data_IF_777975050426
#
_entry.id   IF_777975050426
#
_cell.length_a   1.000
_cell.length_b   1.000
_cell.length_c   1.000
_cell.angle_alpha   90.00
_cell.angle_beta   90.00
_cell.angle_gamma   90.00
#
_symmetry.space_group_name_H-M   'P 1'
#
loop_
_entity.id
_entity.type
_entity.pdbx_description
1 polymer ?
#
# COMPACT_ATOMS: atom_id res chain seq x y z
N UNK A 1 5.88 3.03 15.17
CA UNK A 1 4.99 3.55 14.00
C UNK A 1 3.68 4.29 14.23
N UNK A 2 2.85 3.41 14.82
CA UNK A 2 1.49 3.79 15.25
C UNK A 2 1.05 5.28 16.55
N UNK A 3 2.45 6.02 16.90
CA UNK A 3 2.69 7.14 17.48
C UNK A 3 2.33 7.88 15.84
N UNK A 4 2.87 7.96 15.11
CA UNK A 4 3.44 8.57 13.79
C UNK A 4 1.56 8.67 13.00
N UNK A 5 1.00 7.52 13.05
CA UNK A 5 -0.33 7.51 12.32
C UNK A 5 -0.97 8.27 13.38
N UNK A 6 -1.34 7.84 14.35
CA UNK A 6 -2.20 8.31 15.23
C UNK A 6 -2.03 10.41 15.82
N UNK A 7 -0.48 10.67 14.96
CA UNK A 7 -0.38 12.09 15.03
C UNK A 7 -0.81 12.42 13.84
N UNK A 8 -0.75 11.99 12.72
CA UNK A 8 -1.32 12.25 11.14
C UNK A 8 -2.97 12.23 10.96
N UNK A 9 -3.41 11.49 11.83
CA UNK A 9 -5.00 11.33 11.70
C UNK A 9 -5.44 12.15 12.73
N UNK A 10 -4.87 12.93 13.75
CA UNK A 10 -5.63 14.00 15.12
C UNK A 10 -6.57 15.13 14.07
N UNK A 11 -6.30 15.74 13.11
CA UNK A 11 -7.14 16.61 12.37
C UNK A 11 -7.84 15.99 11.20
N UNK A 12 -8.10 14.54 11.32
CA UNK A 12 -9.32 13.83 10.42
C UNK A 12 -8.74 14.59 9.02
N UNK A 13 -7.52 14.41 8.54
CA UNK A 13 -6.99 14.88 7.07
C UNK A 13 -8.12 14.08 5.66
N UNK A 14 -8.31 14.66 5.27
CA UNK A 14 -8.92 14.17 3.96
C UNK A 14 -7.93 13.77 2.65
N UNK A 15 -6.67 13.27 3.23
CA UNK A 15 -5.73 12.90 2.32
C UNK A 15 -4.47 12.31 3.48
N UNK A 16 -3.84 10.73 3.42
CA UNK A 16 -3.12 10.15 4.14
C UNK A 16 -2.47 9.60 3.15
N UNK A 17 -1.02 10.35 3.42
CA UNK A 17 0.42 9.85 2.59
C UNK A 17 1.19 8.93 3.78
N UNK A 18 1.40 7.77 3.10
CA UNK A 18 2.21 6.41 3.82
C UNK A 18 3.77 6.47 2.62
N UNK A 19 4.82 7.14 3.28
CA UNK A 19 5.90 6.55 2.58
C UNK A 19 6.66 5.38 3.60
N UNK A 20 6.60 4.31 2.63
CA UNK A 20 6.93 2.68 2.89
C UNK A 20 7.01 2.88 4.25
N UNK A 21 5.16 2.27 4.79
CA UNK A 21 4.90 2.28 6.20
C UNK A 21 5.50 0.92 6.50
N UNK A 22 5.95 0.18 6.09
CA UNK A 22 6.15 -1.09 6.71
C UNK A 22 7.90 -1.54 6.63
N UNK A 23 8.73 -0.33 6.04
CA UNK A 23 10.24 -0.32 6.31
C UNK A 23 10.90 -0.99 7.32
N UNK A 24 11.70 -1.90 7.19
CA UNK A 24 12.46 -2.39 8.64
C UNK A 24 11.29 -3.34 9.30
N UNK A 25 10.23 -3.46 8.56
CA UNK A 25 9.09 -4.76 9.84
C UNK A 25 9.35 -6.31 9.08
N UNK A 26 9.21 -7.23 9.39
CA UNK A 26 9.08 -8.70 9.41
C UNK A 26 8.08 -8.86 8.32
N UNK A 27 6.94 -9.83 8.06
CA UNK A 27 6.12 -10.11 6.91
C UNK A 27 5.07 -10.11 7.76
N UNK A 28 4.80 -10.23 9.59
CA UNK A 28 3.78 -10.27 10.30
C UNK A 28 3.59 -9.09 10.76
N UNK A 29 4.38 -8.39 11.25
CA UNK A 29 4.60 -7.25 11.48
C UNK A 29 3.98 -6.18 10.47
N UNK A 30 4.58 -6.04 8.88
CA UNK A 30 4.48 -5.45 8.39
C UNK A 30 2.50 -5.22 8.12
N UNK A 31 2.33 -6.49 7.91
CA UNK A 31 1.01 -7.11 7.62
C UNK A 31 0.04 -6.34 9.17
N UNK A 32 0.37 -6.27 10.22
CA UNK A 32 -0.62 -5.19 11.40
C UNK A 32 -0.50 -3.80 11.41
N UNK A 33 0.87 -3.41 10.85
CA UNK A 33 0.91 -2.08 10.41
C UNK A 33 -0.06 -1.68 9.31
N UNK A 34 -0.65 -1.98 7.97
CA UNK A 34 -0.75 -2.26 7.13
C UNK A 34 -2.93 -2.47 7.50
N UNK A 35 -3.03 -3.55 8.29
CA UNK A 35 -4.45 -3.43 8.64
C UNK A 35 -4.93 -2.26 9.78
N UNK A 36 -3.91 -1.89 10.30
CA UNK A 36 -3.85 -0.32 11.20
C UNK A 36 -4.11 0.42 10.56
N UNK A 37 -3.61 1.18 9.43
CA UNK A 37 -3.62 1.96 8.47
C UNK A 37 -4.77 1.77 7.90
N UNK A 38 -5.45 0.93 7.71
CA UNK A 38 -6.83 0.38 6.85
C UNK A 38 -7.87 0.47 8.03
N UNK A 39 -7.82 -0.22 8.69
CA UNK A 39 -8.90 -0.02 9.79
C UNK A 39 -9.12 1.45 10.27
N UNK A 40 -8.22 2.36 10.54
CA UNK A 40 -8.18 3.17 11.17
C UNK A 40 -7.94 4.96 10.48
N UNK A 41 -7.77 4.18 9.35
CA UNK A 41 -7.64 5.37 8.01
C UNK A 41 -8.76 5.76 7.32
N UNK A 42 -8.92 4.14 6.73
CA UNK A 42 -9.86 4.30 5.58
C UNK A 42 -11.29 4.46 6.48
N UNK A 43 -11.83 5.96 5.64
CA UNK A 43 -13.07 6.20 6.30
C UNK A 43 -13.98 7.09 4.99
N UNK A 44 -15.11 7.37 5.12
CA UNK A 44 -15.59 8.19 3.90
C UNK A 44 -15.25 9.41 3.70
N UNK A 45 -15.15 9.96 2.46
CA UNK A 45 -14.40 11.44 2.34
C UNK A 45 -12.29 11.37 2.50
N UNK A 46 -12.18 10.25 3.25
CA UNK A 46 -10.66 10.09 3.66
C UNK A 46 -9.88 9.31 2.59
N UNK A 47 -9.02 10.24 1.29
CA UNK A 47 -8.13 8.98 1.13
C UNK A 47 -7.08 8.55 1.57
N UNK A 48 -6.08 7.45 1.57
CA UNK A 48 -5.13 6.96 2.01
C UNK A 48 -4.14 6.28 0.47
N UNK A 49 -2.70 7.03 0.41
CA UNK A 49 -1.61 6.49 -0.32
C UNK A 49 -0.57 5.93 0.42
N UNK A 50 -0.37 4.76 0.14
CA UNK A 50 0.87 3.80 0.60
C UNK A 50 1.87 4.12 -0.35
N UNK A 51 2.80 4.18 -0.39
CA UNK A 51 3.99 3.93 -1.32
C UNK A 51 4.51 3.34 -0.64
N UNK A 52 5.10 1.90 -1.52
CA UNK A 52 5.72 0.74 -0.85
C UNK A 52 6.41 0.27 -2.39
N UNK A 53 7.43 -0.54 -2.00
CA UNK A 53 8.11 -1.81 -2.81
C UNK A 53 7.77 -3.13 -2.09
N UNK A 54 6.94 -3.17 -1.16
CA UNK A 54 6.65 -4.85 -0.42
C UNK A 54 5.24 -5.23 -1.56
N UNK A 55 5.73 -6.30 -2.04
CA UNK A 55 4.70 -6.84 -2.85
C UNK A 55 3.21 -7.58 -1.77
N UNK A 56 3.52 -8.09 -0.37
CA UNK A 56 2.71 -8.51 0.39
C UNK A 56 1.65 -7.70 0.74
N UNK A 57 1.96 -6.82 0.59
CA UNK A 57 0.66 -5.55 1.07
C UNK A 57 -0.05 -4.91 0.03
N UNK A 58 -0.05 -5.60 -1.04
CA UNK A 58 -0.46 -4.80 -2.34
C UNK A 58 -2.24 -5.40 -2.41
N UNK A 59 -2.86 -6.57 -1.52
CA UNK A 59 -3.85 -6.47 -0.84
C UNK A 59 -4.82 -6.07 -0.52
N UNK A 60 -4.55 -5.21 0.15
CA UNK A 60 -4.81 -3.94 1.28
C UNK A 60 -5.28 -2.79 0.15
N UNK A 61 -4.54 -2.32 -0.72
CA UNK A 61 -5.23 -1.46 -1.66
C UNK A 61 -6.61 -1.57 -2.76
N UNK A 62 -7.24 -0.65 -2.41
CA UNK A 62 -8.27 -0.59 -3.92
C UNK A 62 -7.91 -0.16 -5.31
N UNK A 63 -6.49 0.43 -5.29
CA UNK A 63 -6.21 0.39 -6.74
C UNK A 63 -4.40 0.73 -6.51
N UNK A 64 -4.12 0.00 -7.36
CA UNK A 64 -2.79 0.06 -7.59
C UNK A 64 -2.10 1.05 -8.79
N UNK A 65 -0.95 1.73 -8.16
CA UNK A 65 -0.24 2.66 -9.31
C UNK A 65 1.21 2.00 -9.02
N UNK A 66 1.38 1.63 -10.82
CA UNK A 66 3.08 1.40 -10.83
C UNK A 66 3.60 2.79 -10.93
N UNK A 67 4.97 3.05 -10.62
CA UNK A 67 5.36 3.95 -11.54
C UNK A 67 7.09 3.57 -11.69
N UNK A 68 7.65 3.89 -13.13
CA UNK A 68 8.49 3.51 -13.66
C UNK A 68 9.34 4.63 -14.12
N UNK A 69 10.74 5.14 -13.91
CA UNK A 69 11.30 6.39 -13.81
C UNK A 69 10.21 7.72 -13.84
N UNK A 70 9.99 8.20 -12.64
CA UNK A 70 8.88 9.08 -12.21
C UNK A 70 7.96 9.16 -13.02
N UNK A 71 6.99 7.92 -13.95
CA UNK A 71 6.41 7.63 -14.68
C UNK A 71 5.42 6.89 -14.48
N UNK A 72 3.99 7.39 -14.56
CA UNK A 72 3.14 6.11 -14.14
C UNK A 72 3.11 4.98 -15.55
N UNK A 73 3.68 3.77 -15.30
CA UNK A 73 3.44 2.83 -16.13
C UNK A 73 2.46 2.08 -16.32
N UNK A 74 1.66 1.61 -15.10
CA UNK A 74 0.23 0.70 -15.31
C UNK A 74 -0.39 1.27 -13.88
N UNK A 75 -1.93 1.22 -14.25
CA UNK A 75 -3.24 1.40 -13.12
C UNK A 75 -3.73 0.08 -13.17
N UNK A 76 -4.06 -0.20 -11.95
CA UNK A 76 -5.07 -1.13 -11.63
C UNK A 76 -6.16 -0.94 -10.38
N UNK A 77 -7.07 -1.19 -10.85
CA UNK A 77 -8.29 -0.80 -10.25
C UNK A 77 -8.97 -1.42 -9.26
N UNK A 78 -8.11 -2.34 -9.00
CA UNK A 78 -8.99 -4.35 -8.94
C UNK A 78 -7.75 -5.13 -8.34
N UNK A 79 -6.47 -4.61 -7.23
CA UNK A 79 -5.39 -5.54 -7.01
C UNK A 79 -5.73 -6.98 -6.33
N UNK A 80 -7.38 -6.42 -5.66
CA UNK A 80 -7.58 -7.79 -4.95
C UNK A 80 -7.78 -9.35 -6.17
N UNK A 81 -8.27 -8.81 -7.45
CA UNK A 81 -8.51 -9.51 -8.51
C UNK A 81 -7.24 -10.40 -9.36
N UNK A 82 -6.02 -9.52 -8.98
CA UNK A 82 -4.83 -9.61 -9.63
C UNK A 82 -3.60 -10.95 -8.79
N UNK A 83 -4.13 -10.96 -7.72
CA UNK A 83 -3.16 -12.12 -6.62
C UNK A 83 -4.00 -13.60 -6.89
N UNK A 84 -5.29 -13.53 -7.87
CA UNK A 84 -5.56 -15.08 -8.33
C UNK A 84 -5.27 -15.21 -9.56
N UNK A 85 -4.95 -14.50 -10.61
CA UNK A 85 -4.45 -14.75 -11.67
C UNK A 85 -2.76 -15.10 -11.04
N UNK A 86 -2.28 -16.55 -11.20
CA UNK A 86 -1.26 -17.50 -11.10
C UNK A 86 -0.20 -16.48 -12.60
N UNK A 87 -0.90 -15.97 -13.38
CA UNK A 87 0.40 -15.10 -14.52
C UNK A 87 0.89 -13.71 -13.83
N UNK A 88 -0.04 -13.25 -13.48
CA UNK A 88 0.34 -11.61 -12.99
C UNK A 88 1.40 -11.55 -12.34
N UNK A 89 1.41 -12.47 -10.82
CA UNK A 89 2.00 -12.50 -9.61
C UNK A 89 3.50 -12.96 -10.38
N UNK A 90 4.00 -13.56 -11.45
CA UNK A 90 4.97 -13.86 -12.02
C UNK A 90 5.62 -12.48 -12.20
N UNK A 91 4.83 -11.75 -13.25
CA UNK A 91 5.11 -10.56 -14.17
C UNK A 91 5.79 -9.48 -12.82
N UNK A 92 5.14 -9.36 -11.60
CA UNK A 92 5.40 -8.51 -10.84
C UNK A 92 6.30 -8.66 -10.15
N UNK A 93 6.84 -10.28 -10.00
CA UNK A 93 7.94 -10.84 -9.57
C UNK A 93 9.50 -10.19 -10.20
N UNK A 94 9.04 -10.55 -11.58
CA UNK A 94 10.09 -10.38 -12.37
C UNK A 94 10.70 -8.73 -11.94
N UNK A 95 10.25 -7.68 -11.84
CA UNK A 95 10.78 -6.52 -11.63
C UNK A 95 11.19 -5.76 -10.40
N UNK A 96 11.23 -6.72 -9.47
CA UNK A 96 12.26 -6.47 -8.46
C UNK A 96 13.68 -5.91 -8.46
N UNK A 97 14.07 -4.73 -8.08
CA UNK A 97 15.35 -4.35 -8.41
C UNK A 97 16.23 -4.99 -7.50
N UNK A 98 16.98 -6.05 -7.97
CA UNK A 98 18.37 -6.66 -7.05
C UNK A 98 18.87 -5.92 -6.01
#
# INVERSE_FOLDING_TARGET
>A
QRVAIARALVHEPRLLVCDEPTAALDGHSGRTVMELIRNVSVQPGRVVIVVTHDSRVYSYGDRMIEMDDGRVSNINDSPKSIMTDSQVVSQLKSKEPR
#
